data_IF_125507241645
#
_entry.id   IF_125507241645
#
_cell.length_a   1.000
_cell.length_b   1.000
_cell.length_c   1.000
_cell.angle_alpha   90.00
_cell.angle_beta   90.00
_cell.angle_gamma   90.00
#
_symmetry.space_group_name_H-M   'P 1'
#
loop_
_entity.id
_entity.type
_entity.pdbx_description
1 polymer ?
#
# COMPACT_ATOMS: atom_id res chain seq x y z
N UNK A 1 -13.91 -13.66 2.64
CA UNK A 1 -14.83 -14.82 3.25
C UNK A 1 -14.70 -15.35 4.93
N UNK A 2 -13.60 -14.84 5.40
CA UNK A 2 -13.36 -14.98 6.54
C UNK A 2 -13.86 -13.63 7.60
N UNK A 3 -13.12 -12.62 7.22
CA UNK A 3 -13.58 -11.16 8.14
C UNK A 3 -15.12 -10.83 7.27
N UNK A 4 -15.59 -10.57 6.94
CA UNK A 4 -16.92 -10.65 5.90
C UNK A 4 -17.65 -11.53 5.04
N UNK A 5 -18.79 -11.91 5.92
CA UNK A 5 -19.67 -12.89 5.49
C UNK A 5 -20.23 -11.81 4.19
N UNK A 6 -20.75 -12.55 2.86
CA UNK A 6 -21.29 -12.26 1.64
C UNK A 6 -20.99 -13.05 0.26
N UNK A 7 -21.97 -12.96 -0.69
CA UNK A 7 -22.06 -13.54 -1.83
C UNK A 7 -20.81 -12.62 -2.82
N UNK A 8 -20.20 -13.80 -3.78
CA UNK A 8 -19.64 -13.14 -4.54
C UNK A 8 -20.17 -11.45 -5.11
N UNK A 9 -21.61 -11.21 -5.86
CA UNK A 9 -22.18 -10.23 -5.99
C UNK A 9 -22.12 -9.02 -5.33
N UNK A 10 -22.66 -9.31 -3.89
CA UNK A 10 -22.32 -8.29 -2.57
C UNK A 10 -20.70 -7.74 -2.78
N UNK A 11 -20.12 -8.10 -2.53
CA UNK A 11 -18.50 -8.00 -2.62
C UNK A 11 -17.96 -7.31 -3.83
N UNK A 12 -18.41 -7.57 -5.31
CA UNK A 12 -18.40 -7.00 -6.25
C UNK A 12 -19.57 -5.57 -6.17
N UNK A 13 -20.00 -5.75 -5.64
CA UNK A 13 -21.13 -4.16 -5.59
C UNK A 13 -20.27 -3.14 -4.48
N UNK A 14 -20.20 -3.89 -3.25
CA UNK A 14 -19.49 -2.93 -2.53
C UNK A 14 -17.98 -2.14 -2.57
N UNK A 15 -17.05 -3.32 -3.73
CA UNK A 15 -15.83 -3.21 -4.20
C UNK A 15 -16.19 -2.22 -5.32
N UNK A 16 -17.44 -2.10 -5.89
CA UNK A 16 -17.46 -0.83 -7.00
C UNK A 16 -18.18 0.34 -6.50
N UNK A 17 -18.69 0.40 -5.91
CA UNK A 17 -19.59 1.64 -4.92
C UNK A 17 -17.99 2.36 -4.10
N UNK A 18 -17.16 1.57 -3.15
CA UNK A 18 -15.75 1.98 -2.92
C UNK A 18 -15.27 2.26 -3.85
N UNK A 19 -14.44 2.11 -4.96
CA UNK A 19 -14.12 2.28 -6.03
C UNK A 19 -14.58 3.83 -6.50
N UNK A 20 -15.75 3.89 -6.98
CA UNK A 20 -16.61 5.19 -7.04
C UNK A 20 -16.92 5.83 -6.24
N UNK A 21 -16.94 6.00 -4.94
CA UNK A 21 -16.70 7.01 -4.13
C UNK A 21 -15.37 7.04 -3.77
N UNK A 22 -14.09 6.70 -3.95
CA UNK A 22 -12.45 6.99 -4.04
C UNK A 22 -12.17 7.81 -5.59
N UNK A 23 -12.64 7.76 -6.55
CA UNK A 23 -12.56 8.30 -7.36
C UNK A 23 -13.20 9.39 -7.62
N UNK A 24 -14.45 9.85 -7.09
CA UNK A 24 -15.30 11.23 -6.20
C UNK A 24 -14.61 11.83 -5.53
N UNK A 25 -13.57 11.74 -4.67
CA UNK A 25 -13.25 11.98 -3.28
C UNK A 25 -12.31 12.60 -3.45
N UNK A 26 -11.42 12.11 -4.79
CA UNK A 26 -10.13 12.57 -4.99
C UNK A 26 -10.10 14.11 -5.23
N UNK A 27 -9.05 15.03 -4.90
CA UNK A 27 -9.43 16.45 -4.65
C UNK A 27 -9.03 16.65 -6.35
N UNK A 28 -8.02 15.93 -6.61
CA UNK A 28 -7.48 16.17 -8.02
C UNK A 28 -7.62 14.96 -8.93
N UNK A 29 -8.84 14.58 -9.14
CA UNK A 29 -9.01 13.40 -10.24
C UNK A 29 -8.35 14.11 -11.69
N UNK A 30 -8.06 14.76 -12.29
CA UNK A 30 -6.95 14.74 -13.58
C UNK A 30 -6.05 14.41 -13.07
N UNK A 31 -5.07 14.86 -12.22
CA UNK A 31 -3.91 14.48 -11.58
C UNK A 31 -3.80 12.70 -11.49
N UNK A 32 -4.49 12.81 -10.55
CA UNK A 32 -4.59 11.16 -10.26
C UNK A 32 -5.25 10.02 -11.31
N UNK A 33 -6.10 10.28 -12.07
CA UNK A 33 -6.44 9.65 -13.03
C UNK A 33 -6.07 9.58 -14.46
N UNK A 34 -6.68 11.19 -14.75
CA UNK A 34 -6.57 11.64 -16.28
C UNK A 34 -5.50 11.81 -16.83
N UNK A 35 -4.09 12.14 -16.22
CA UNK A 35 -3.13 12.37 -16.05
C UNK A 35 -2.01 11.12 -16.31
N UNK A 36 -1.86 10.60 -17.49
CA UNK A 36 -1.33 9.43 -17.65
C UNK A 36 0.10 8.80 -16.71
N UNK A 37 1.07 9.84 -16.49
CA UNK A 37 2.25 9.74 -15.42
C UNK A 37 2.06 9.57 -14.24
N UNK A 38 0.88 10.91 -13.47
CA UNK A 38 0.08 10.68 -11.96
C UNK A 38 -0.19 9.21 -12.08
N UNK A 39 -1.78 8.52 -13.00
CA UNK A 39 -2.33 7.98 -13.10
C UNK A 39 -1.58 6.44 -12.62
N UNK A 40 -0.77 6.24 -13.33
CA UNK A 40 0.53 5.38 -13.27
C UNK A 40 1.29 5.03 -12.64
N UNK A 41 1.70 6.00 -11.82
CA UNK A 41 2.71 6.70 -11.25
C UNK A 41 1.94 6.48 -9.17
N UNK A 42 0.95 7.01 -9.46
CA UNK A 42 0.11 7.09 -8.16
C UNK A 42 -1.07 5.61 -8.07
N UNK A 43 -1.70 5.78 -8.54
CA UNK A 43 -3.11 5.01 -8.81
C UNK A 43 -2.41 3.86 -8.83
N UNK A 44 -1.60 3.28 -10.28
CA UNK A 44 -1.25 2.10 -10.29
C UNK A 44 -0.39 1.28 -9.34
N UNK A 45 0.26 2.03 -8.56
CA UNK A 45 0.96 1.62 -7.82
C UNK A 45 -0.37 1.33 -6.39
N UNK A 46 -0.93 2.03 -5.94
CA UNK A 46 -1.83 2.12 -5.28
C UNK A 46 -2.46 0.53 -5.30
N UNK A 47 -2.94 0.16 -6.58
CA UNK A 47 -3.10 -0.90 -7.21
C UNK A 47 -2.43 -1.75 -7.24
N UNK A 48 -1.40 -2.31 -7.36
CA UNK A 48 -0.35 -3.00 -7.00
C UNK A 48 -0.12 -3.36 -5.08
N UNK A 49 -0.57 -2.09 -4.76
CA UNK A 49 -0.67 -2.19 -3.32
C UNK A 49 -1.61 -2.98 -2.65
N UNK A 50 -2.87 -2.69 -3.38
CA UNK A 50 -3.86 -3.80 -2.94
C UNK A 50 -4.02 -4.64 -3.48
N UNK A 51 -3.19 -5.22 -4.36
CA UNK A 51 -3.38 -6.82 -5.03
C UNK A 51 -1.73 -7.54 -4.31
N UNK A 52 -1.03 -6.58 -3.69
CA UNK A 52 0.15 -7.17 -2.75
C UNK A 52 -0.36 -7.76 -1.47
N UNK A 53 -1.34 -6.77 -1.16
CA UNK A 53 -2.03 -6.71 0.25
C UNK A 53 -3.14 -8.47 0.42
N UNK A 54 -3.52 -8.13 -0.63
CA UNK A 54 -4.65 -9.32 -0.59
C UNK A 54 -4.11 -10.52 -0.98
N UNK A 55 -3.42 -10.83 -1.71
CA UNK A 55 -2.07 -11.84 -1.74
C UNK A 55 -1.27 -12.38 -0.85
N UNK A 56 -0.89 -11.40 -0.05
CA UNK A 56 -0.14 -11.42 1.29
C UNK A 56 -1.26 -12.07 2.33
N UNK A 57 -2.87 -11.51 2.26
CA UNK A 57 -3.34 -11.99 3.29
C UNK A 57 -4.11 -13.26 2.91
N UNK A 58 -4.49 -13.57 1.64
CA UNK A 58 -4.55 -15.09 1.13
C UNK A 58 -3.53 -16.05 1.10
N UNK A 59 -2.58 -15.37 1.13
CA UNK A 59 -1.07 -16.56 1.59
C UNK A 59 -1.64 -16.55 3.43
N UNK A 60 -1.35 -16.02 4.12
CA UNK A 60 -1.89 -16.19 5.35
C UNK A 60 -2.74 -16.60 5.78
N UNK A 61 -4.39 -16.62 5.02
CA UNK A 61 -5.26 -17.78 5.30
C UNK A 61 -4.84 -19.51 4.54
N UNK A 62 -4.45 -19.28 3.37
CA UNK A 62 -4.36 -20.62 2.97
C UNK A 62 -3.15 -21.14 3.05
N UNK A 63 -1.97 -20.81 3.07
CA UNK A 63 -0.66 -21.38 3.20
C UNK A 63 -0.12 -22.03 2.15
N UNK A 64 -0.79 -21.62 0.81
CA UNK A 64 -0.26 -21.92 -0.09
C UNK A 64 0.85 -21.50 -1.09
N UNK A 65 2.02 -22.18 -1.32
CA UNK A 65 3.00 -21.79 -1.57
C UNK A 65 2.97 -21.26 -3.10
N UNK A 66 2.17 -21.35 -3.41
CA UNK A 66 1.99 -20.72 -5.51
C UNK A 66 1.71 -19.14 -5.38
N UNK A 67 1.52 -19.30 -4.15
CA UNK A 67 1.48 -17.44 -4.23
C UNK A 67 2.34 -16.65 -3.50
N UNK A 68 3.55 -17.14 -3.52
CA UNK A 68 5.12 -16.57 -3.55
C UNK A 68 5.33 -15.95 -5.05
N UNK A 69 5.00 -16.49 -6.10
CA UNK A 69 5.04 -16.12 -7.21
C UNK A 69 4.79 -14.40 -7.47
N UNK A 70 3.42 -14.33 -7.45
CA UNK A 70 2.59 -13.36 -7.53
C UNK A 70 2.99 -12.60 -6.32
N UNK A 71 3.53 -12.71 -5.18
CA UNK A 71 3.64 -11.73 -3.75
C UNK A 71 5.16 -11.35 -4.59
N UNK A 72 6.29 -12.11 -4.53
CA UNK A 72 7.50 -11.72 -5.39
C UNK A 72 7.25 -10.54 -6.56
N UNK A 73 6.59 -10.61 -7.28
CA UNK A 73 6.57 -10.08 -8.72
C UNK A 73 5.90 -8.45 -8.21
N UNK A 74 4.87 -9.14 -7.43
CA UNK A 74 4.31 -7.55 -6.76
C UNK A 74 5.08 -6.72 -5.68
N UNK A 75 6.14 -7.16 -5.17
CA UNK A 75 7.31 -6.52 -4.30
C UNK A 75 8.70 -6.48 -5.07
N UNK A 76 8.76 -6.50 -6.12
CA UNK A 76 9.92 -6.43 -6.53
C UNK A 76 8.91 -4.83 -7.62
N UNK A 77 7.88 -4.86 -8.19
CA UNK A 77 7.44 -3.92 -8.77
C UNK A 77 6.76 -2.98 -8.32
N UNK A 78 6.64 -3.00 -6.79
CA UNK A 78 6.20 -2.08 -5.71
C UNK A 78 7.87 -0.83 -5.21
N UNK A 79 8.80 -1.98 -5.62
CA UNK A 79 10.20 -1.42 -5.18
C UNK A 79 11.20 -0.73 -5.95
N UNK A 80 10.16 -0.69 -7.44
CA UNK A 80 10.79 -0.07 -8.64
C UNK A 80 9.83 1.54 -8.94
N UNK A 81 8.97 1.64 -7.53
CA UNK A 81 7.42 2.56 -7.45
C UNK A 81 7.97 3.37 -6.66
N UNK A 82 6.80 4.15 -6.65
CA UNK A 82 6.46 4.89 -5.23
C UNK A 82 6.57 4.68 -4.10
N UNK A 83 7.71 5.13 -3.31
CA UNK A 83 7.68 5.26 -1.62
C UNK A 83 6.56 5.19 -0.85
N UNK A 84 5.29 6.24 -1.22
CA UNK A 84 4.27 5.81 -0.12
C UNK A 84 3.30 4.97 -0.35
N UNK A 85 3.11 4.19 -1.56
CA UNK A 85 2.84 2.79 -1.86
C UNK A 85 3.85 1.50 -1.20
N UNK A 86 4.87 1.43 -1.21
CA UNK A 86 6.19 0.29 -0.88
C UNK A 86 6.02 0.77 1.13
N UNK A 87 6.35 1.78 1.32
CA UNK A 87 6.70 1.84 2.56
C UNK A 87 5.63 0.85 3.60
N UNK A 88 4.56 1.67 3.70
CA UNK A 88 3.67 0.49 4.13
C UNK A 88 3.44 -0.93 3.89
N UNK A 89 3.54 -1.33 2.85
CA UNK A 89 3.57 -2.61 2.46
C UNK A 89 5.00 -2.92 3.32
N UNK A 90 6.10 -2.86 3.22
CA UNK A 90 7.13 -3.11 3.24
C UNK A 90 7.29 -3.36 5.44
N UNK A 91 6.77 -2.38 5.61
CA UNK A 91 6.50 -2.60 7.35
C UNK A 91 5.57 -3.19 7.49
N UNK A 92 4.43 -3.28 6.87
CA UNK A 92 3.24 -4.46 7.38
C UNK A 92 4.10 -6.02 7.15
N UNK A 93 4.84 -6.48 5.90
CA UNK A 93 5.16 -7.22 5.92
C UNK A 93 6.37 -7.81 6.89
N UNK A 94 7.03 -6.95 7.11
CA UNK A 94 8.23 -6.94 8.17
C UNK A 94 7.32 -7.00 9.81
N UNK A 95 6.29 -6.82 9.78
CA UNK A 95 6.07 -6.96 10.80
C UNK A 95 5.25 -8.36 11.47
N UNK A 96 4.38 -8.56 10.21
CA UNK A 96 3.42 -9.84 9.89
C UNK A 96 4.93 -10.88 10.08
N UNK A 97 6.01 -11.15 9.53
CA UNK A 97 7.55 -11.75 9.29
C UNK A 97 7.53 -12.13 10.81
N UNK A 98 7.95 -10.83 11.62
CA UNK A 98 8.81 -10.85 12.69
C UNK A 98 7.64 -11.92 14.19
N UNK A 99 6.03 -11.05 14.00
CA UNK A 99 5.13 -11.92 14.60
C UNK A 99 5.02 -13.53 14.29
N UNK A 100 5.31 -14.09 12.98
CA UNK A 100 5.12 -15.00 12.68
C UNK A 100 6.11 -15.99 13.24
N UNK A 101 7.29 -15.54 12.91
CA UNK A 101 8.70 -15.99 13.90
C UNK A 101 8.30 -16.11 15.14
N UNK A 102 7.65 -15.05 16.18
CA UNK A 102 7.76 -15.71 17.46
C UNK A 102 6.52 -16.20 17.99
N UNK A 103 5.54 -16.72 16.97
CA UNK A 103 4.70 -17.37 16.87
C UNK A 103 5.44 -19.01 16.66
N UNK A 104 6.51 -18.90 16.37
CA UNK A 104 7.43 -20.26 15.42
C UNK A 104 5.99 -20.80 14.18
N UNK A 105 5.46 -20.03 14.04
CA UNK A 105 4.97 -20.40 12.34
C UNK A 105 5.12 -20.80 11.11
N UNK A 106 5.29 -21.47 10.08
CA UNK A 106 5.95 -22.06 8.89
C UNK A 106 5.75 -21.14 7.91
N UNK A 107 4.81 -20.16 8.35
CA UNK A 107 4.39 -18.89 7.34
C UNK A 107 5.07 -17.66 6.90
N UNK A 108 5.88 -17.98 8.28
CA UNK A 108 7.04 -16.97 8.59
C UNK A 108 8.19 -16.74 7.55
N UNK A 109 8.43 -18.11 6.66
CA UNK A 109 9.65 -18.10 5.56
C UNK A 109 9.18 -17.83 4.61
N UNK A 110 7.78 -17.99 4.06
CA UNK A 110 7.32 -16.96 2.71
C UNK A 110 7.07 -15.47 2.94
N UNK A 111 6.62 -15.17 4.09
CA UNK A 111 6.63 -13.99 4.45
C UNK A 111 8.11 -13.13 4.64
N UNK A 112 9.14 -13.79 5.26
CA UNK A 112 10.07 -13.45 5.26
C UNK A 112 11.20 -13.22 4.05
N UNK A 113 10.97 -14.23 3.14
CA UNK A 113 11.46 -14.10 1.70
C UNK A 113 10.40 -12.97 1.15
N UNK A 114 9.81 -12.63 1.19
CA UNK A 114 8.59 -11.49 0.45
C UNK A 114 9.40 -10.18 1.53
N UNK A 115 9.72 -10.31 2.55
CA UNK A 115 9.91 -8.93 3.02
C UNK A 115 11.48 -8.56 2.73
N UNK A 116 12.14 -9.50 2.66
CA UNK A 116 14.04 -9.35 2.08
C UNK A 116 13.90 -8.56 0.75
N UNK A 117 12.66 -9.12 -0.17
CA UNK A 117 12.69 -8.89 -1.83
C UNK A 117 12.23 -7.58 -1.35
N UNK A 118 11.21 -7.28 -0.62
CA UNK A 118 10.92 -5.74 -0.37
C UNK A 118 11.68 -4.10 -0.39
N UNK A 119 12.37 -5.23 0.84
CA UNK A 119 13.93 -4.35 1.27
C UNK A 119 15.09 -3.63 0.01
N UNK A 120 15.10 -5.17 -0.42
CA UNK A 120 16.18 -5.14 -1.33
C UNK A 120 16.09 -3.92 -2.86
N UNK A 121 14.43 -4.59 -3.35
CA UNK A 121 13.89 -3.29 -3.79
C UNK A 121 13.87 -2.48 -3.81
N UNK A 122 13.80 -1.94 -2.77
CA UNK A 122 13.71 -0.49 -1.98
C UNK A 122 15.17 -0.18 -2.00
N UNK A 123 15.85 -1.04 -1.62
CA UNK A 123 17.41 -0.29 -1.01
C UNK A 123 18.12 -0.05 -3.15
N UNK A 124 17.56 -0.71 -3.95
CA UNK A 124 18.01 -0.70 -5.39
C UNK A 124 17.02 0.75 -6.08
N UNK A 125 15.65 0.83 -5.62
CA UNK A 125 15.70 2.50 -5.68
C UNK A 125 16.23 3.69 -5.80
N UNK A 126 16.54 3.32 -3.54
CA UNK A 126 16.83 4.62 -3.11
C UNK A 126 18.61 4.90 -3.62
N UNK A 127 19.00 4.04 -4.02
CA UNK A 127 20.23 3.76 -4.75
C UNK A 127 20.58 4.58 -6.02
N UNK A 128 19.38 4.62 -6.59
CA UNK A 128 19.06 4.73 -7.92
C UNK A 128 19.63 6.17 -8.07
N UNK A 129 20.99 6.41 -9.31
CA UNK A 129 21.41 8.11 -9.31
C UNK A 129 20.52 8.65 -9.70
N UNK A 130 19.42 8.61 -10.45
CA UNK A 130 17.84 9.50 -11.05
C UNK A 130 17.61 9.81 -9.55
N UNK A 131 17.67 9.28 -8.42
CA UNK A 131 16.61 10.00 -7.27
C UNK A 131 18.38 10.73 -6.36
N UNK A 132 19.59 10.73 -6.80
CA UNK A 132 20.49 11.74 -6.16
C UNK A 132 20.22 12.99 -7.26
N UNK A 133 19.92 12.60 -8.30
CA UNK A 133 19.79 14.57 -9.08
C UNK A 133 18.46 15.00 -8.60
N UNK A 134 17.61 14.13 -8.37
CA UNK A 134 15.87 14.77 -7.91
C UNK A 134 15.98 15.61 -6.27
N UNK A 135 17.03 14.48 -5.26
CA UNK A 135 17.16 14.96 -4.16
C UNK A 135 18.27 16.63 -3.87
N UNK A 136 19.04 16.36 -5.42
CA UNK A 136 19.95 17.34 -4.90
C UNK A 136 19.71 18.78 -4.96
N UNK A 137 18.00 18.45 -5.84
CA UNK A 137 17.77 19.97 -6.09
C UNK A 137 16.22 20.37 -5.25
N UNK A 138 16.19 19.41 -4.05
CA UNK A 138 15.19 19.18 -2.52
C UNK A 138 15.74 20.69 -1.51
N UNK A 139 15.27 21.31 -1.24
CA UNK A 139 15.51 21.77 -0.01
C UNK A 139 16.00 20.65 1.28
N UNK A 140 17.15 20.87 1.86
CA UNK A 140 17.71 20.02 2.91
C UNK A 140 17.54 19.97 4.22
N UNK A 141 15.72 19.17 4.57
CA UNK A 141 15.88 19.63 6.06
C UNK A 141 16.07 18.56 7.10
N UNK A 142 16.43 18.55 7.91
CA UNK A 142 17.08 17.26 9.15
C UNK A 142 15.73 16.67 9.06
N UNK A 143 16.26 15.41 9.12
CA UNK A 143 15.46 14.40 9.02
C UNK A 143 14.34 13.79 9.91
N UNK A 144 14.30 14.65 11.42
CA UNK A 144 13.48 14.44 12.47
C UNK A 144 12.64 15.75 12.16
N UNK A 145 12.88 17.01 11.71
CA UNK A 145 11.96 18.07 11.00
C UNK A 145 11.10 17.41 10.28
N UNK A 146 11.25 16.24 9.15
CA UNK A 146 10.99 16.08 8.01
C UNK A 146 9.39 15.36 8.59
N UNK A 147 10.14 14.10 9.86
CA UNK A 147 9.20 13.09 10.14
C UNK A 147 7.97 13.66 10.65
N UNK A 148 8.94 14.61 11.61
CA UNK A 148 7.52 15.47 12.49
C UNK A 148 6.53 16.51 11.46
N UNK A 149 6.92 16.88 9.89
CA UNK A 149 6.33 17.33 8.96
C UNK A 149 5.57 16.56 8.57
N UNK A 150 5.25 15.34 7.77
CA UNK A 150 4.96 14.08 7.64
C UNK A 150 3.60 13.60 8.38
N UNK A 151 3.91 13.46 9.49
CA UNK A 151 3.22 13.20 10.84
C UNK A 151 2.10 14.16 10.82
N UNK A 152 2.74 15.63 11.19
CA UNK A 152 1.77 16.88 11.02
C UNK A 152 0.36 16.34 9.91
N UNK A 153 1.27 16.67 8.63
CA UNK A 153 0.59 16.97 7.64
C UNK A 153 -0.53 15.50 7.35
N UNK A 154 0.31 14.04 7.72
CA UNK A 154 -0.50 13.20 7.53
C UNK A 154 -1.93 13.01 8.55
N UNK A 155 -1.86 13.55 9.75
CA UNK A 155 -2.75 13.87 10.95
C UNK A 155 -3.66 14.59 10.05
N UNK A 156 -3.28 15.78 9.64
CA UNK A 156 -4.04 16.91 9.16
C UNK A 156 -5.05 16.53 7.88
N UNK A 157 -4.18 15.53 6.73
CA UNK A 157 -5.02 15.32 5.41
C UNK A 157 -6.48 14.47 6.25
N UNK A 158 -5.76 13.14 6.85
CA UNK A 158 -6.69 12.46 7.43
C UNK A 158 -8.39 12.75 7.82
N UNK A 159 -7.99 14.02 8.76
CA UNK A 159 -8.89 14.91 9.68
C UNK A 159 -9.81 15.48 8.32
N UNK A 160 -8.89 16.15 7.31
CA UNK A 160 -9.60 16.75 6.17
C UNK A 160 -10.27 15.92 5.36
N UNK A 161 -10.35 14.85 5.21
CA UNK A 161 -10.43 13.70 4.68
C UNK A 161 -12.03 12.72 5.26
N UNK A 162 -11.29 12.41 6.53
CA UNK A 162 -12.41 11.95 7.44
C UNK A 162 -13.57 13.01 7.75
N UNK A 163 -13.40 14.24 7.75
CA UNK A 163 -14.40 14.82 7.90
C UNK A 163 -15.46 15.42 7.13
N UNK A 164 -15.47 14.70 5.56
CA UNK A 164 -16.35 14.41 4.80
C UNK A 164 -17.25 13.21 5.16
N UNK A 165 -18.51 13.92 5.92
CA UNK A 165 -19.52 13.07 6.60
C UNK A 165 -20.03 12.01 5.78
N UNK A 166 -19.96 12.14 4.41
CA UNK A 166 -20.35 10.77 3.42
C UNK A 166 -19.61 9.99 3.39
N UNK A 167 -18.55 10.05 3.87
CA UNK A 167 -17.24 9.14 4.03
C UNK A 167 -17.32 8.33 5.63
N UNK A 168 -17.69 8.64 6.16
CA UNK A 168 -17.81 8.34 7.65
C UNK A 168 -19.66 7.33 7.39
N UNK A 169 -20.03 7.76 6.75
CA UNK A 169 -21.56 7.68 6.26
C UNK A 169 -21.23 6.10 5.76
N UNK A 170 -20.12 6.03 4.32
CA UNK A 170 -20.30 4.69 3.90
C UNK A 170 -19.11 3.45 4.53
N UNK A 171 -18.12 4.28 5.31
CA UNK A 171 -17.70 3.20 6.61
C UNK A 171 -18.61 2.73 7.51
N UNK A 172 -19.77 3.09 8.34
CA UNK A 172 -20.52 3.12 8.99
C UNK A 172 -21.66 2.21 8.59
N UNK A 173 -21.72 2.03 6.51
CA UNK A 173 -22.58 1.30 6.01
C UNK A 173 -21.42 -0.23 5.67
N UNK A 174 -20.63 -0.20 6.03
CA UNK A 174 -20.00 -1.33 5.58
C UNK A 174 -19.97 -2.67 6.82
N UNK A 175 -20.57 -3.59 6.50
CA UNK A 175 -20.82 -4.59 7.40
C UNK A 175 -19.93 -5.32 8.23
#
# INVERSE_FOLDING_TARGET
RRFLPGTCGEWITVSSILSFLCIQTVEFQCDSFYWYNGSMYYTGFFAVTLFFLGTLFRYLDNGKRILLLPLLLFAVFLGGGNYVSLLPCMLLSVTITLLLLLQKNKKAYICGITSVVLLLSFAVSAIAPGNHVRQSGMWKIPAWKAIAKCLLQGIRYTLAWTGLWWVLAALLLLP
#
